data_IF_491526331437
#
_entry.id   IF_491526331437
#
_cell.length_a   1.000
_cell.length_b   1.000
_cell.length_c   1.000
_cell.angle_alpha   90.00
_cell.angle_beta   90.00
_cell.angle_gamma   90.00
#
_symmetry.space_group_name_H-M   'P 1'
#
loop_
_entity.id
_entity.type
_entity.pdbx_description
1 polymer ?
#
# COMPACT_ATOMS: atom_id res chain seq x y z
N UNK A 1 2.21 -8.90 5.30
CA UNK A 1 0.91 -8.02 4.27
C UNK A 1 0.56 -8.92 2.92
N UNK A 2 -0.47 -9.41 3.21
CA UNK A 2 -1.09 -10.26 2.65
C UNK A 2 -2.51 -9.80 1.60
N UNK A 3 -1.88 -8.93 0.24
CA UNK A 3 -3.09 -8.75 -0.92
C UNK A 3 -3.25 -9.53 -1.64
N UNK A 4 -4.24 -9.76 -1.77
CA UNK A 4 -4.86 -11.01 -2.88
C UNK A 4 -6.63 -10.53 -3.30
N UNK A 5 -7.07 -9.15 -3.37
CA UNK A 5 -8.15 -8.85 -4.37
C UNK A 5 -7.77 -7.37 -4.62
N UNK A 6 -8.42 -7.32 -5.72
CA UNK A 6 -8.20 -6.26 -6.23
C UNK A 6 -9.61 -5.56 -6.17
N UNK A 7 -9.67 -4.81 -5.41
CA UNK A 7 -11.12 -4.34 -5.02
C UNK A 7 -11.05 -2.83 -5.83
N UNK A 8 -10.32 -2.33 -6.56
CA UNK A 8 -10.06 -0.99 -6.88
C UNK A 8 -10.39 -1.38 -8.56
N UNK A 9 -10.26 -2.38 -9.09
CA UNK A 9 -10.51 -2.80 -10.16
C UNK A 9 -9.42 -2.26 -11.21
N UNK A 10 -7.99 -1.80 -10.32
CA UNK A 10 -7.18 -1.24 -11.45
C UNK A 10 -5.98 -2.08 -11.75
N UNK A 11 -6.53 -3.50 -11.71
CA UNK A 11 -5.53 -5.17 -12.31
C UNK A 11 -4.56 -5.38 -11.39
N UNK A 12 -4.35 -4.90 -10.10
CA UNK A 12 -3.27 -5.02 -8.69
C UNK A 12 -4.21 -4.83 -8.00
N UNK A 13 -3.78 -5.92 -7.26
CA UNK A 13 -3.88 -6.72 -6.04
C UNK A 13 -4.49 -5.35 -4.54
N UNK A 14 -4.97 -4.80 -4.07
CA UNK A 14 -4.56 -3.89 -2.89
C UNK A 14 -5.33 -4.27 -1.47
N UNK A 15 -6.58 -5.16 -1.59
CA UNK A 15 -6.92 -5.58 -0.51
C UNK A 15 -6.47 -7.08 0.33
N UNK A 16 -6.45 -6.71 1.56
CA UNK A 16 -6.82 -8.40 1.78
C UNK A 16 -8.05 -8.90 2.28
N UNK A 17 -8.22 -10.27 1.82
CA UNK A 17 -9.32 -10.34 2.42
C UNK A 17 -9.61 -10.82 3.88
N UNK A 18 -8.86 -10.24 4.56
CA UNK A 18 -9.08 -10.02 6.39
C UNK A 18 -10.22 -9.19 6.44
N UNK A 19 -10.16 -7.93 5.71
CA UNK A 19 -10.30 -6.49 5.23
C UNK A 19 -11.23 -6.24 4.17
N UNK A 20 -12.19 -7.01 3.57
CA UNK A 20 -12.60 -6.91 2.16
C UNK A 20 -13.21 -5.64 1.65
N UNK A 21 -13.43 -5.07 2.67
CA UNK A 21 -14.08 -3.45 2.16
C UNK A 21 -12.77 -2.29 2.70
N UNK A 22 -11.59 -2.78 2.57
CA UNK A 22 -10.62 -1.74 2.68
C UNK A 22 -9.62 -1.55 1.84
N UNK A 23 -9.74 -1.25 0.57
CA UNK A 23 -8.52 -1.14 -0.10
C UNK A 23 -7.46 -0.12 0.69
N UNK A 24 -6.37 -0.47 0.01
CA UNK A 24 -5.09 0.07 0.18
C UNK A 24 -4.81 -0.09 2.31
N UNK A 25 -5.76 0.56 2.65
CA UNK A 25 -5.99 0.94 4.11
C UNK A 25 -6.82 1.62 4.75
N UNK A 26 -7.14 1.76 5.73
CA UNK A 26 -8.43 3.09 6.22
C UNK A 26 -8.05 4.14 5.99
N UNK A 27 -6.91 4.70 5.76
CA UNK A 27 -6.64 6.02 4.69
C UNK A 27 -6.82 6.43 3.57
N UNK A 28 -7.46 5.57 2.95
CA UNK A 28 -8.17 5.50 1.86
C UNK A 28 -6.61 6.56 0.98
N UNK A 29 -5.78 5.97 0.16
CA UNK A 29 -5.14 6.82 -0.46
C UNK A 29 -5.33 6.95 -1.78
N UNK A 30 -5.98 6.63 -2.63
CA UNK A 30 -7.16 7.20 -3.49
C UNK A 30 -7.73 8.69 -3.75
N UNK A 31 -8.20 8.77 -2.51
CA UNK A 31 -8.66 10.31 -1.85
C UNK A 31 -7.67 11.92 -1.92
N UNK A 32 -6.71 10.93 -1.48
CA UNK A 32 -5.23 11.98 -1.61
C UNK A 32 -4.33 12.37 -3.01
N UNK A 33 -5.13 12.75 -3.83
CA UNK A 33 -4.23 12.62 -4.88
C UNK A 33 -3.35 11.24 -5.58
N UNK A 34 -4.50 10.41 -5.75
CA UNK A 34 -3.24 8.78 -6.03
C UNK A 34 -1.81 8.68 -4.83
N UNK A 35 -2.33 8.89 -3.73
CA UNK A 35 -0.78 8.69 -3.07
C UNK A 35 -0.82 8.77 -1.39
N UNK A 36 0.43 8.67 -0.89
CA UNK A 36 0.27 8.50 0.67
C UNK A 36 1.41 9.43 1.12
N UNK A 37 1.18 9.86 2.03
CA UNK A 37 2.15 10.64 2.62
C UNK A 37 2.38 9.84 4.25
N UNK A 38 3.76 9.23 4.07
CA UNK A 38 4.05 7.85 4.78
C UNK A 38 5.37 8.93 6.06
N UNK A 39 5.04 9.06 7.07
CA UNK A 39 5.68 9.39 7.96
C UNK A 39 7.33 8.35 8.63
N UNK A 40 8.11 8.78 8.31
CA UNK A 40 9.51 7.72 8.36
C UNK A 40 9.72 7.51 9.99
N UNK A 41 10.25 6.58 10.45
CA UNK A 41 11.04 6.59 11.61
C UNK A 41 11.84 7.74 12.10
N UNK A 42 12.86 8.30 11.17
CA UNK A 42 13.32 9.47 11.64
C UNK A 42 12.57 10.86 11.61
N UNK A 43 11.42 10.87 11.04
CA UNK A 43 10.55 11.83 11.52
C UNK A 43 10.73 12.62 10.12
N UNK A 44 10.96 12.05 9.16
CA UNK A 44 10.90 12.54 7.72
C UNK A 44 9.30 12.05 6.99
N UNK A 45 8.41 13.10 6.30
CA UNK A 45 7.62 12.80 5.51
C UNK A 45 8.16 12.35 3.36
N UNK A 46 7.55 11.72 3.53
CA UNK A 46 8.18 11.21 1.87
C UNK A 46 6.43 10.50 1.25
N UNK A 47 5.76 11.72 0.35
CA UNK A 47 4.96 11.31 -0.35
C UNK A 47 5.25 10.08 -1.35
N UNK A 48 4.38 9.12 -1.74
CA UNK A 48 4.67 8.06 -2.48
C UNK A 48 3.40 7.69 -3.52
N UNK A 49 3.28 7.05 -4.51
CA UNK A 49 2.16 6.84 -5.13
C UNK A 49 1.75 5.46 -4.41
N UNK A 50 0.28 5.33 -4.38
CA UNK A 50 -0.22 4.60 -3.91
C UNK A 50 -0.14 3.18 -4.42
N UNK A 51 0.40 3.14 -5.90
CA UNK A 51 0.37 2.03 -6.68
C UNK A 51 2.04 1.48 -6.23
N UNK A 52 3.26 2.74 -5.93
CA UNK A 52 4.51 2.11 -5.59
C UNK A 52 4.03 1.67 -4.28
N UNK A 53 3.56 2.11 -3.10
CA UNK A 53 3.43 1.49 -1.83
C UNK A 53 3.09 0.46 -1.62
N UNK A 54 1.96 0.21 -2.35
CA UNK A 54 1.32 -1.18 -2.03
C UNK A 54 2.04 -2.48 -3.36
N UNK A 55 2.78 -2.43 -4.01
CA UNK A 55 3.49 -3.04 -5.29
C UNK A 55 3.72 -4.45 -4.31
N UNK A 56 3.33 -5.55 -5.02
CA UNK A 56 3.45 -6.57 -4.58
C UNK A 56 4.17 -7.58 -5.79
N UNK A 57 5.44 -8.65 -5.09
CA UNK A 57 6.35 -9.08 -6.37
C UNK A 57 5.12 -10.48 -6.45
N UNK A 58 5.84 -11.48 -7.39
CA UNK A 58 5.48 -12.25 -7.72
C UNK A 58 5.12 -13.51 -6.69
N UNK A 59 5.74 -13.80 -5.29
CA UNK A 59 5.59 -14.20 -3.98
C UNK A 59 4.37 -13.79 -3.14
N UNK A 60 3.88 -12.85 -3.56
CA UNK A 60 2.66 -11.95 -3.33
C UNK A 60 3.28 -11.30 -1.78
N UNK A 61 4.29 -10.69 -1.57
CA UNK A 61 5.16 -10.25 -0.70
C UNK A 61 5.35 -8.51 -1.17
N UNK A 62 5.30 -7.48 -0.23
CA UNK A 62 5.15 -6.04 -0.47
C UNK A 62 6.43 -5.34 -0.35
N UNK A 63 6.94 -4.81 -1.58
CA UNK A 63 8.67 -4.57 -2.38
C UNK A 63 8.94 -3.24 -1.82
N UNK A 64 8.22 -2.33 -1.25
CA UNK A 64 8.77 -1.07 -1.11
C UNK A 64 9.11 -1.18 0.42
N UNK A 65 10.52 -0.38 0.49
CA UNK A 65 11.21 -0.19 2.00
C UNK A 65 10.29 0.06 2.66
N UNK A 66 9.83 0.90 2.73
CA UNK A 66 8.64 1.55 3.59
C UNK A 66 8.28 0.70 4.33
N UNK A 67 7.42 -0.52 4.15
CA UNK A 67 7.11 -1.85 4.94
C UNK A 67 7.71 -2.42 6.13
N UNK A 68 9.15 -2.17 6.25
CA UNK A 68 10.56 -2.69 6.63
C UNK A 68 10.95 -1.69 7.34
N UNK A 69 11.59 -1.75 8.57
CA UNK A 69 12.04 -0.99 9.58
C UNK A 69 13.79 -1.06 9.22
N UNK A 70 13.77 -2.31 8.87
CA UNK A 70 15.61 -2.56 7.86
C UNK A 70 15.01 -2.14 6.57
N UNK A 71 15.83 -1.26 6.04
CA UNK A 71 16.03 -0.80 4.80
C UNK A 71 17.65 -1.58 4.39
#
# INVERSE_FOLDING_TARGET
YRFTVDFNLDGKVDTMPQYPETPFNFGRPTVHGNGSNNTLLDGHVERVSFQALWAIDRRKQVVHSFWYMED
#
